data_IF_438255227242
#
_entry.id   IF_438255227242
#
_cell.length_a   1.000
_cell.length_b   1.000
_cell.length_c   1.000
_cell.angle_alpha   90.00
_cell.angle_beta   90.00
_cell.angle_gamma   90.00
#
_symmetry.space_group_name_H-M   'P 1'
#
loop_
_entity.id
_entity.type
_entity.pdbx_description
1 polymer ?
#
# COMPACT_ATOMS: atom_id res chain seq x y z
N UNK A 1 20.65 -5.43 13.54
CA UNK A 1 19.29 -6.69 13.40
C UNK A 1 19.81 -7.96 14.64
N UNK A 2 19.36 -7.66 15.42
CA UNK A 2 19.53 -9.13 16.42
C UNK A 2 19.69 -10.80 15.42
N UNK A 3 19.90 -11.66 15.84
CA UNK A 3 19.94 -12.88 15.07
C UNK A 3 18.65 -13.48 15.00
N UNK A 4 18.29 -12.99 16.65
CA UNK A 4 17.26 -13.85 17.07
C UNK A 4 15.79 -13.48 15.91
N UNK A 5 16.04 -12.06 16.19
CA UNK A 5 15.02 -11.24 14.88
C UNK A 5 14.83 -11.35 13.71
N UNK A 6 15.97 -11.85 12.85
CA UNK A 6 16.11 -12.37 11.53
C UNK A 6 15.40 -13.80 11.49
N UNK A 7 15.50 -15.06 12.34
CA UNK A 7 15.16 -16.19 12.67
C UNK A 7 13.61 -15.95 12.84
N UNK A 8 13.55 -15.10 13.58
CA UNK A 8 11.83 -15.27 13.94
C UNK A 8 10.65 -14.61 12.46
N UNK A 9 11.08 -13.98 11.62
CA UNK A 9 11.42 -13.28 10.27
C UNK A 9 10.98 -14.70 9.60
N UNK A 10 12.16 -15.36 9.13
CA UNK A 10 12.02 -16.65 8.68
C UNK A 10 11.26 -17.52 9.32
N UNK A 11 10.97 -17.58 10.38
CA UNK A 11 9.76 -18.90 10.59
C UNK A 11 8.79 -18.44 10.31
N UNK A 12 8.43 -17.14 10.53
CA UNK A 12 6.62 -16.18 10.15
C UNK A 12 6.42 -16.84 8.93
N UNK A 13 7.54 -16.46 8.56
CA UNK A 13 7.47 -16.39 7.03
C UNK A 13 6.89 -17.84 6.64
N UNK A 14 7.77 -18.59 7.05
CA UNK A 14 7.13 -20.66 6.19
C UNK A 14 6.49 -21.05 6.72
N UNK A 15 5.58 -20.52 7.71
CA UNK A 15 4.09 -20.82 8.36
C UNK A 15 3.12 -20.11 7.62
N UNK A 16 3.49 -19.04 7.08
CA UNK A 16 2.40 -17.71 6.05
C UNK A 16 2.03 -18.61 5.14
N UNK A 17 3.16 -19.26 4.34
CA UNK A 17 3.48 -19.82 2.99
C UNK A 17 2.16 -20.93 3.12
N UNK A 18 2.81 -21.72 4.42
CA UNK A 18 2.09 -23.26 4.97
C UNK A 18 0.79 -22.81 4.88
N UNK A 19 0.50 -21.65 5.25
CA UNK A 19 -1.08 -21.37 5.40
C UNK A 19 -1.56 -20.73 4.10
N UNK A 20 -0.79 -19.99 3.55
CA UNK A 20 -1.49 -19.78 2.34
C UNK A 20 -1.82 -21.01 1.50
N UNK A 21 -0.51 -22.21 0.93
CA UNK A 21 -0.66 -22.67 -0.08
C UNK A 21 -2.00 -23.99 0.58
N UNK A 22 -1.72 -24.27 2.16
CA UNK A 22 -3.04 -25.32 1.96
C UNK A 22 -4.46 -24.35 1.58
N UNK A 23 -4.53 -23.30 1.62
CA UNK A 23 -5.61 -22.46 1.19
C UNK A 23 -5.80 -22.52 -0.23
N UNK A 24 -5.08 -22.75 -0.88
CA UNK A 24 -5.07 -22.59 -2.63
C UNK A 24 -4.39 -21.84 -2.93
N UNK A 25 -3.55 -21.12 -2.28
CA UNK A 25 -2.60 -20.42 -3.21
C UNK A 25 -3.41 -18.79 -2.97
N UNK A 26 -2.63 -17.64 -3.94
CA UNK A 26 -3.27 -16.39 -4.32
C UNK A 26 -4.46 -16.15 -4.67
N UNK A 27 -4.86 -17.56 -5.58
CA UNK A 27 -6.30 -17.87 -5.93
C UNK A 27 -7.48 -17.35 -4.76
N UNK A 28 -7.15 -18.08 -3.77
CA UNK A 28 -8.34 -18.55 -2.96
C UNK A 28 -7.86 -18.52 -1.46
N UNK A 29 -6.90 -18.29 -1.35
CA UNK A 29 -6.96 -17.70 0.35
C UNK A 29 -6.94 -16.39 0.79
N UNK A 30 -7.47 -16.82 2.37
CA UNK A 30 -8.28 -15.97 2.96
C UNK A 30 -7.31 -15.14 3.95
N UNK A 31 -6.39 -15.87 4.07
CA UNK A 31 -5.50 -15.08 5.18
C UNK A 31 -4.81 -14.48 4.52
N UNK A 32 -3.96 -14.49 3.16
CA UNK A 32 -3.19 -13.85 2.45
C UNK A 32 -4.68 -12.36 1.96
N UNK A 33 -5.16 -12.60 1.90
CA UNK A 33 -6.25 -11.33 1.35
C UNK A 33 -6.55 -10.66 2.86
N UNK A 34 -6.69 -11.20 4.19
CA UNK A 34 -6.73 -10.40 5.20
C UNK A 34 -5.09 -9.69 5.42
N UNK A 35 -3.94 -10.19 5.54
CA UNK A 35 -2.77 -9.96 5.83
C UNK A 35 -2.67 -8.91 4.66
N UNK A 36 -3.03 -9.10 3.73
CA UNK A 36 -2.98 -8.09 2.54
C UNK A 36 -3.33 -6.73 2.86
N UNK A 37 -4.82 -6.84 2.85
CA UNK A 37 -5.90 -5.93 3.78
C UNK A 37 -5.03 -5.41 5.19
N UNK A 38 -4.60 -5.63 6.44
CA UNK A 38 -3.94 -5.07 7.18
C UNK A 38 -2.64 -4.46 7.07
N UNK A 39 -1.78 -4.83 5.98
CA UNK A 39 -0.40 -4.49 6.04
C UNK A 39 -0.13 -3.47 4.80
N UNK A 40 -1.02 -3.80 3.84
CA UNK A 40 -1.16 -2.88 2.42
C UNK A 40 -2.18 -1.48 2.65
N UNK A 41 -3.38 -1.91 3.08
CA UNK A 41 -4.17 -1.55 3.07
C UNK A 41 -5.04 -1.64 1.71
N UNK A 42 -4.95 -2.98 0.93
CA UNK A 42 -5.17 -3.27 -0.42
C UNK A 42 -6.68 -4.46 0.59
N UNK A 43 -7.60 -4.41 -0.69
CA UNK A 43 -8.65 -5.13 -0.58
C UNK A 43 -8.83 -6.20 -1.88
N UNK A 44 -8.10 -7.58 -1.58
CA UNK A 44 -8.40 -8.31 -3.17
C UNK A 44 -9.06 -9.61 -3.05
N UNK A 45 -10.32 -9.51 -3.95
CA UNK A 45 -11.35 -10.95 -4.43
C UNK A 45 -10.67 -11.75 -4.95
N UNK A 46 -11.30 -12.88 -4.32
CA UNK A 46 -10.83 -14.61 -4.71
C UNK A 46 -10.42 -14.57 -6.30
N UNK A 47 -9.88 -15.24 -6.84
CA UNK A 47 -8.85 -15.55 -7.92
C UNK A 47 -8.60 -14.47 -8.61
N UNK A 48 -8.20 -13.08 -7.87
CA UNK A 48 -7.59 -12.05 -7.86
C UNK A 48 -5.74 -12.97 -7.31
N UNK A 49 -4.31 -12.37 -8.55
CA UNK A 49 -3.69 -13.28 -8.08
C UNK A 49 -2.52 -11.71 -8.61
N UNK A 50 -0.94 -12.48 -8.40
CA UNK A 50 0.04 -11.78 -9.15
C UNK A 50 0.88 -10.44 -7.71
N UNK A 51 1.28 -9.44 -8.66
CA UNK A 51 1.56 -8.57 -7.97
C UNK A 51 0.87 -7.69 -7.07
N UNK A 52 -0.18 -7.63 -6.57
CA UNK A 52 -1.16 -7.40 -5.71
C UNK A 52 -1.02 -7.46 -4.58
N UNK A 53 -0.13 -8.52 -4.20
CA UNK A 53 -0.15 -9.04 -2.76
C UNK A 53 1.10 -8.36 -2.61
N UNK A 54 1.91 -7.74 -3.05
CA UNK A 54 3.44 -7.06 -2.66
C UNK A 54 3.27 -6.13 -1.72
N UNK A 55 4.31 -6.05 -0.67
CA UNK A 55 4.30 -4.89 0.25
C UNK A 55 4.08 -3.50 -0.62
N UNK A 56 4.96 -3.49 -1.99
CA UNK A 56 4.73 -1.94 -2.71
C UNK A 56 3.79 -1.44 -3.58
N UNK A 57 3.09 -2.79 -3.60
CA UNK A 57 1.89 -2.25 -4.39
C UNK A 57 1.03 -1.26 -4.26
N UNK A 58 0.52 -0.75 -2.64
CA UNK A 58 -0.32 0.25 -2.47
C UNK A 58 0.60 1.60 -1.89
N UNK A 59 1.21 2.96 -2.70
CA UNK A 59 1.94 3.84 -2.34
C UNK A 59 0.96 5.15 -1.82
N UNK A 60 -0.55 4.39 -1.42
CA UNK A 60 -1.65 5.94 -0.81
C UNK A 60 -2.74 5.58 -1.26
N UNK A 61 -3.38 6.23 0.17
CA UNK A 61 -4.75 5.85 0.11
C UNK A 61 -5.02 4.57 0.58
N UNK A 62 -7.03 3.66 0.13
CA UNK A 62 -7.17 2.41 -0.08
C UNK A 62 -7.57 1.69 -1.28
N UNK A 63 -7.05 0.26 -1.35
CA UNK A 63 -7.29 -0.03 -2.82
C UNK A 63 -8.20 -1.04 -2.79
N UNK A 64 -9.36 -0.79 -3.78
CA UNK A 64 -9.87 -2.20 -4.07
C UNK A 64 -9.83 -3.17 -5.12
N UNK A 65 -9.12 -3.78 -5.49
CA UNK A 65 -8.72 -5.02 -6.55
C UNK A 65 -10.42 -6.01 -6.56
N UNK A 66 -11.06 -6.27 -7.72
CA UNK A 66 -12.24 -7.07 -7.35
C UNK A 66 -11.91 -8.67 -8.07
N UNK A 67 -12.86 -9.42 -8.01
CA UNK A 67 -12.53 -10.90 -8.60
C UNK A 67 -11.65 -11.13 -10.12
N UNK A 68 -11.47 -12.41 -9.82
CA UNK A 68 -11.07 -12.94 -11.91
C UNK A 68 -9.86 -12.10 -12.12
N UNK A 69 -8.70 -11.48 -11.25
CA UNK A 69 -7.98 -10.13 -12.04
C UNK A 69 -6.68 -10.48 -11.89
N UNK A 70 -5.76 -10.29 -13.31
CA UNK A 70 -4.68 -10.73 -12.86
C UNK A 70 -3.45 -9.32 -12.79
N UNK A 71 -2.97 -9.34 -12.10
CA UNK A 71 -1.91 -8.03 -11.68
C UNK A 71 -0.27 -8.62 -11.98
N UNK A 72 0.06 -7.91 -12.85
CA UNK A 72 1.24 -8.00 -13.32
C UNK A 72 2.15 -8.34 -12.08
N UNK A 73 3.59 -8.55 -11.88
CA UNK A 73 4.57 -7.98 -11.34
C UNK A 73 5.12 -6.86 -11.35
N UNK A 74 5.50 -6.25 -10.65
CA UNK A 74 6.02 -4.51 -10.13
C UNK A 74 4.53 -3.41 -10.40
N UNK A 75 3.85 -4.01 -10.70
CA UNK A 75 2.81 -2.92 -10.85
C UNK A 75 2.52 -2.22 -9.44
N UNK A 76 2.35 -0.87 -9.21
CA UNK A 76 2.04 -0.24 -8.54
C UNK A 76 1.41 1.09 -8.55
N UNK A 77 0.20 0.93 -7.41
CA UNK A 77 -0.73 2.43 -7.26
C UNK A 77 0.06 3.11 -6.56
N UNK A 78 -0.14 4.58 -7.11
CA UNK A 78 0.20 5.98 -6.78
C UNK A 78 -1.32 6.40 -5.54
N UNK A 79 -1.39 6.80 -4.77
CA UNK A 79 -2.83 7.39 -4.57
C UNK A 79 -2.35 8.53 -4.18
N UNK A 80 -2.03 9.77 -5.02
CA UNK A 80 -1.65 11.06 -4.81
C UNK A 80 -2.31 12.00 -6.00
N UNK A 81 -3.01 12.63 -5.70
CA UNK A 81 -3.34 13.83 -6.80
C UNK A 81 -2.73 15.67 -6.05
N UNK A 82 -1.78 15.75 -7.59
CA UNK A 82 -1.47 17.42 -7.08
C UNK A 82 -2.54 18.05 -7.21
N UNK A 83 -3.21 18.95 -5.90
CA UNK A 83 -4.30 20.17 -6.53
C UNK A 83 -3.79 20.88 -7.82
N UNK A 84 -4.78 20.63 -8.81
CA UNK A 84 -4.61 21.48 -10.00
C UNK A 84 -5.57 22.39 -9.76
N UNK A 85 -5.88 22.82 -8.62
CA UNK A 85 -7.12 24.02 -8.33
C UNK A 85 -6.49 25.15 -7.92
N UNK A 86 -4.45 25.16 -7.19
CA UNK A 86 -3.55 26.22 -7.33
C UNK A 86 -3.37 27.28 -8.67
N UNK A 87 -3.21 27.99 -8.55
CA UNK A 87 -2.35 28.83 -9.80
C UNK A 87 -1.59 28.14 -10.78
N UNK A 88 -0.59 27.20 -9.65
CA UNK A 88 0.80 26.07 -10.09
C UNK A 88 0.58 24.83 -9.50
N UNK A 89 0.88 23.85 -10.01
CA UNK A 89 1.40 22.56 -9.12
C UNK A 89 2.05 22.49 -8.55
N UNK A 90 3.35 23.64 -8.44
CA UNK A 90 4.35 23.39 -7.43
C UNK A 90 3.69 23.49 -5.33
N UNK A 91 4.50 22.59 -5.07
CA UNK A 91 3.51 21.65 -3.27
C UNK A 91 4.05 23.42 -2.50
N UNK A 92 4.91 24.40 -3.07
CA UNK A 92 4.53 25.46 -1.80
C UNK A 92 3.12 25.60 -2.33
N UNK A 93 2.51 25.70 -2.98
CA UNK A 93 1.12 26.11 -3.16
C UNK A 93 0.36 25.28 -2.13
N UNK A 94 0.14 24.33 -1.48
CA UNK A 94 -0.23 23.74 -0.93
C UNK A 94 0.03 22.58 0.79
N UNK A 95 1.48 22.62 0.29
CA UNK A 95 2.05 22.63 1.80
C UNK A 95 2.54 23.47 2.76
N UNK A 96 1.89 23.62 3.72
CA UNK A 96 1.49 24.45 4.65
C UNK A 96 3.09 24.62 5.29
N UNK A 97 3.95 23.24 5.77
CA UNK A 97 5.36 23.67 6.12
C UNK A 97 6.13 23.72 5.32
N UNK A 98 6.41 24.18 4.00
CA UNK A 98 7.47 24.39 3.86
C UNK A 98 7.44 26.30 3.34
N UNK A 99 5.88 26.64 3.44
CA UNK A 99 5.12 28.40 3.89
C UNK A 99 6.16 28.49 4.79
N UNK A 100 5.68 27.82 6.22
CA UNK A 100 6.33 28.94 7.49
C UNK A 100 7.69 28.96 7.63
N UNK A 101 8.33 27.91 6.93
CA UNK A 101 9.97 28.20 6.84
C UNK A 101 10.58 29.36 6.24
N UNK A 102 9.85 29.78 5.01
CA UNK A 102 10.19 31.55 4.31
C UNK A 102 9.58 32.64 4.83
N UNK A 103 8.67 32.50 5.92
CA UNK A 103 8.44 33.32 6.72
C UNK A 103 6.70 34.17 5.73
N UNK A 104 6.18 33.26 5.48
CA UNK A 104 4.79 33.75 5.03
C UNK A 104 3.70 33.58 6.10
N UNK A 105 3.30 34.73 5.98
CA UNK A 105 2.21 34.62 7.83
C UNK A 105 1.15 34.23 7.92
N UNK A 106 0.58 34.21 8.42
CA UNK A 106 -0.50 33.43 9.11
C UNK A 106 -2.31 33.91 8.18
N UNK A 107 -1.99 33.23 6.67
CA UNK A 107 -3.58 33.48 6.19
C UNK A 107 -4.81 32.40 6.76
N UNK A 108 -5.37 32.98 7.07
CA UNK A 108 -6.88 32.69 7.67
C UNK A 108 -7.78 31.17 6.59
N UNK A 109 -7.99 30.12 7.49
CA UNK A 109 -9.07 28.96 7.17
C UNK A 109 -10.42 29.86 6.76
N UNK A 110 -10.59 29.55 5.40
CA UNK A 110 -12.15 29.25 4.73
C UNK A 110 -12.07 28.18 4.28
#
# INVERSE_FOLDING_TARGET
MSMVGELRRKVVKYLENGIISREGGEATSTYLRKITRERNNVEVGLYSYGGVFEKGFNLGGRVIVGRYSSIGSNVRYFGGNHPIVHFSTSPFFYRQEWVDKVGGGKGSRH
#
